data_IF_314791589148
#
_entry.id   IF_314791589148
#
_cell.length_a   1.000
_cell.length_b   1.000
_cell.length_c   1.000
_cell.angle_alpha   90.00
_cell.angle_beta   90.00
_cell.angle_gamma   90.00
#
_symmetry.space_group_name_H-M   'P 1'
#
loop_
_entity.id
_entity.type
_entity.pdbx_description
1 polymer ?
#
# COMPACT_ATOMS: atom_id res chain seq x y z
N UNK A 1 18.43 28.13 -42.36
CA UNK A 1 18.09 27.96 -43.69
C UNK A 1 16.17 27.38 -43.20
N UNK A 2 15.68 27.89 -43.23
CA UNK A 2 14.22 28.64 -44.14
C UNK A 2 13.59 28.10 -44.71
N UNK A 3 12.24 27.11 -44.52
CA UNK A 3 11.26 27.71 -45.51
C UNK A 3 9.84 27.09 -44.60
N UNK A 4 9.36 28.52 -44.48
CA UNK A 4 7.81 28.32 -43.96
C UNK A 4 6.67 28.02 -45.62
N UNK A 5 5.89 27.45 -44.88
CA UNK A 5 4.31 27.77 -46.16
C UNK A 5 3.16 27.67 -45.32
N UNK A 6 2.89 29.09 -45.63
CA UNK A 6 1.06 29.12 -45.13
C UNK A 6 0.31 28.74 -46.06
N UNK A 7 -1.01 28.17 -46.18
CA UNK A 7 -1.64 28.28 -47.10
C UNK A 7 -3.17 29.27 -46.88
N UNK A 8 -3.59 29.89 -47.24
CA UNK A 8 -4.23 30.89 -47.01
C UNK A 8 -6.35 30.38 -47.27
N UNK A 9 -6.63 31.10 -46.23
CA UNK A 9 -8.64 30.93 -46.27
C UNK A 9 -9.35 30.67 -47.57
N UNK A 10 -10.64 30.57 -47.56
CA UNK A 10 -11.79 30.62 -47.79
C UNK A 10 -12.75 30.49 -47.28
N UNK A 11 -13.21 31.59 -47.27
CA UNK A 11 -14.90 31.93 -46.16
C UNK A 11 -15.89 31.13 -47.61
N UNK A 12 -17.17 30.85 -47.52
CA UNK A 12 -18.24 30.61 -47.49
C UNK A 12 -19.85 30.40 -46.77
N UNK A 13 -20.07 31.17 -46.88
CA UNK A 13 -21.65 31.15 -46.11
C UNK A 13 -22.61 30.27 -45.83
N UNK A 14 -22.46 29.44 -44.95
CA UNK A 14 -24.27 28.46 -45.13
C UNK A 14 -24.73 28.63 -44.06
N UNK A 15 -25.88 29.43 -43.68
CA UNK A 15 -26.77 29.62 -42.33
C UNK A 15 -26.97 27.90 -41.71
N UNK A 16 -27.17 27.74 -41.09
CA UNK A 16 -27.84 25.91 -40.43
C UNK A 16 -28.83 26.22 -38.93
N UNK A 17 -29.82 25.67 -39.27
CA UNK A 17 -30.83 25.99 -38.19
C UNK A 17 -30.40 25.69 -36.93
N UNK A 18 -31.21 26.18 -36.13
CA UNK A 18 -31.15 26.27 -34.60
C UNK A 18 -31.93 24.76 -34.56
N UNK A 19 -31.15 23.71 -33.91
CA UNK A 19 -31.78 22.60 -33.61
C UNK A 19 -31.45 22.32 -31.95
N UNK A 20 -32.62 22.15 -31.19
CA UNK A 20 -33.41 21.66 -30.00
C UNK A 20 -31.79 21.65 -29.30
N UNK A 21 -32.05 21.89 -27.69
CA UNK A 21 -31.60 21.58 -26.82
C UNK A 21 -32.26 20.42 -26.20
N UNK A 22 -31.17 19.53 -26.30
CA UNK A 22 -31.18 18.51 -25.49
C UNK A 22 -31.08 18.40 -24.09
N UNK A 23 -32.01 18.59 -23.31
CA UNK A 23 -31.98 17.86 -21.67
C UNK A 23 -30.95 17.49 -21.64
N UNK A 24 -29.79 18.07 -20.82
CA UNK A 24 -28.73 17.31 -20.22
C UNK A 24 -29.68 16.67 -18.84
N UNK A 25 -30.10 15.42 -18.74
CA UNK A 25 -30.24 14.80 -17.70
C UNK A 25 -29.42 14.89 -16.97
N UNK A 26 -29.65 15.33 -15.75
CA UNK A 26 -29.30 15.66 -13.98
C UNK A 26 -28.95 13.94 -13.78
N UNK A 27 -28.16 13.56 -14.09
CA UNK A 27 -27.95 12.49 -13.59
C UNK A 27 -28.05 12.26 -11.74
N UNK A 28 -28.64 12.27 -11.84
CA UNK A 28 -29.45 12.06 -10.09
C UNK A 28 -28.36 11.44 -9.03
N UNK A 29 -28.13 11.95 -8.15
CA UNK A 29 -26.72 11.97 -7.23
C UNK A 29 -27.15 10.58 -6.58
N UNK A 30 -27.43 9.38 -6.64
CA UNK A 30 -27.79 8.07 -5.96
C UNK A 30 -26.85 7.14 -6.26
N UNK A 31 -25.27 7.73 -6.26
CA UNK A 31 -24.33 6.24 -5.69
C UNK A 31 -23.28 6.69 -5.41
N UNK A 32 -23.39 8.04 -4.62
CA UNK A 32 -21.72 7.82 -3.56
C UNK A 32 -21.56 6.99 -3.07
N UNK A 33 -21.28 6.07 -3.03
CA UNK A 33 -20.37 5.02 -2.49
C UNK A 33 -18.99 5.39 -1.89
N UNK A 34 -19.66 5.38 -0.26
CA UNK A 34 -18.71 5.47 0.87
C UNK A 34 -17.28 5.12 0.36
N UNK A 35 -16.15 6.03 0.35
CA UNK A 35 -15.22 5.54 -0.07
C UNK A 35 -14.71 4.63 0.68
N UNK A 36 -13.99 3.31 -0.10
CA UNK A 36 -13.96 2.10 0.37
C UNK A 36 -12.24 2.21 1.06
N UNK A 37 -11.67 1.64 2.17
CA UNK A 37 -10.39 1.00 2.34
C UNK A 37 -10.35 -0.28 2.34
N UNK A 38 -9.54 -1.42 1.72
CA UNK A 38 -8.65 -2.47 1.69
C UNK A 38 -8.65 -2.79 2.88
N UNK A 39 -9.01 -3.45 3.71
CA UNK A 39 -8.47 -4.07 5.16
C UNK A 39 -7.34 -4.32 5.32
N UNK A 40 -6.51 -4.64 5.63
CA UNK A 40 -4.78 -5.25 5.16
C UNK A 40 -4.48 -4.69 6.65
N UNK A 41 -3.36 -6.01 7.05
CA UNK A 41 -2.62 -6.26 8.30
C UNK A 41 -1.23 -5.57 7.50
N UNK A 42 -0.23 -4.84 8.80
CA UNK A 42 1.41 -4.76 8.62
C UNK A 42 1.79 -5.27 9.86
N UNK A 43 2.66 -5.45 9.86
CA UNK A 43 3.99 -6.15 10.13
C UNK A 43 4.92 -6.08 10.42
N UNK A 44 5.36 -5.43 11.91
CA UNK A 44 6.72 -5.19 12.38
C UNK A 44 7.19 -6.34 12.77
N UNK A 45 8.77 -6.83 12.61
CA UNK A 45 9.18 -7.32 13.05
C UNK A 45 10.69 -7.27 13.45
N UNK A 46 10.67 -7.53 14.93
CA UNK A 46 12.50 -6.42 15.42
C UNK A 46 13.02 -7.76 15.60
N UNK A 47 14.55 -7.66 16.01
CA UNK A 47 15.59 -8.30 16.69
C UNK A 47 15.52 -7.28 18.29
N UNK A 48 16.33 -8.41 18.70
CA UNK A 48 17.15 -7.97 19.89
C UNK A 48 17.80 -6.31 19.75
N UNK A 49 18.65 -6.42 18.95
CA UNK A 49 18.89 -4.59 18.27
C UNK A 49 18.10 -3.50 18.40
N UNK A 50 17.00 -4.17 18.31
CA UNK A 50 16.23 -2.76 18.21
C UNK A 50 15.87 -2.61 16.94
N UNK A 51 16.55 -3.22 15.30
CA UNK A 51 16.40 -3.25 14.18
C UNK A 51 15.08 -3.78 13.93
N UNK A 52 14.52 -3.51 12.70
CA UNK A 52 13.29 -3.81 11.67
C UNK A 52 13.66 -4.58 10.31
N UNK A 53 12.93 -5.79 10.43
CA UNK A 53 13.33 -6.35 9.50
C UNK A 53 12.09 -5.63 8.54
N UNK A 54 12.78 -5.50 6.96
CA UNK A 54 12.49 -4.80 5.92
C UNK A 54 12.81 -5.51 4.85
N UNK A 55 12.28 -5.58 3.51
CA UNK A 55 12.43 -5.99 2.30
C UNK A 55 12.68 -5.24 1.75
N UNK A 56 13.70 -5.27 0.31
CA UNK A 56 13.43 -4.16 -0.81
C UNK A 56 12.56 -5.07 -1.71
N UNK A 57 11.36 -4.34 -2.47
CA UNK A 57 10.13 -4.39 -2.68
C UNK A 57 10.61 -5.16 -4.43
N UNK A 58 10.05 -6.23 -5.16
CA UNK A 58 10.86 -6.74 -5.70
C UNK A 58 9.63 -6.38 -7.47
N UNK A 59 9.14 -5.60 -7.24
CA UNK A 59 8.47 -5.16 -8.31
C UNK A 59 8.52 -3.47 -8.41
N UNK A 60 9.30 -3.24 -7.06
CA UNK A 60 9.58 -1.74 -6.73
C UNK A 60 10.55 -1.72 -6.50
N UNK A 61 12.07 -2.23 -7.29
CA UNK A 61 13.46 -2.17 -6.83
C UNK A 61 13.92 -0.72 -5.66
N UNK A 62 14.35 -0.94 -4.56
CA UNK A 62 14.95 0.62 -3.78
C UNK A 62 13.75 0.78 -2.66
N UNK A 63 12.11 0.33 -3.23
CA UNK A 63 11.22 0.88 -2.05
C UNK A 63 11.46 0.05 -0.79
N UNK A 64 11.93 0.20 0.11
CA UNK A 64 12.15 -0.96 1.66
C UNK A 64 10.88 -0.62 2.05
N UNK A 65 10.13 -1.86 2.60
CA UNK A 65 8.87 -1.75 3.26
C UNK A 65 8.49 -3.34 4.25
N UNK A 66 8.02 -2.97 5.35
CA UNK A 66 7.41 -4.02 6.36
C UNK A 66 6.49 -4.70 5.72
N UNK A 67 6.85 -6.37 5.92
CA UNK A 67 5.94 -7.41 5.11
C UNK A 67 3.97 -6.99 5.78
N UNK A 68 3.50 -7.15 4.56
CA UNK A 68 1.96 -6.53 5.10
C UNK A 68 0.97 -7.03 3.95
N UNK A 69 0.21 -7.32 4.38
CA UNK A 69 -0.84 -7.99 3.44
C UNK A 69 -2.63 -8.27 3.92
N UNK A 70 -3.61 -8.34 2.36
CA UNK A 70 -4.73 -8.35 2.48
C UNK A 70 -5.39 -9.19 3.80
N UNK A 71 -6.35 -8.71 4.29
CA UNK A 71 -7.35 -9.56 5.30
C UNK A 71 -8.50 -10.12 4.03
N UNK A 72 -8.29 -12.06 3.92
CA UNK A 72 -9.77 -12.57 3.27
C UNK A 72 -10.81 -12.12 4.05
N UNK A 73 -11.85 -12.50 3.27
CA UNK A 73 -13.14 -12.36 3.56
C UNK A 73 -13.24 -13.88 4.98
N UNK A 74 -13.91 -13.19 5.83
CA UNK A 74 -13.84 -14.17 7.09
C UNK A 74 -12.99 -14.73 7.58
N UNK A 75 -11.26 -14.28 7.59
CA UNK A 75 -10.51 -13.62 8.32
C UNK A 75 -10.02 -13.12 9.38
N UNK A 76 -9.76 -13.19 10.37
CA UNK A 76 -9.31 -12.33 11.52
C UNK A 76 -8.07 -11.83 10.94
N UNK A 77 -7.57 -10.31 11.95
CA UNK A 77 -6.07 -9.70 11.51
C UNK A 77 -5.35 -10.58 12.11
N UNK A 78 -5.45 -11.35 12.69
CA UNK A 78 -4.22 -12.19 13.55
C UNK A 78 -4.27 -13.43 12.49
N UNK A 79 -5.32 -13.94 11.87
CA UNK A 79 -5.13 -14.99 10.84
C UNK A 79 -4.04 -14.87 10.02
N UNK A 80 -4.79 -13.42 9.22
CA UNK A 80 -3.83 -12.60 8.10
C UNK A 80 -2.38 -12.48 8.10
N UNK A 81 -2.44 -11.89 9.39
CA UNK A 81 -1.08 -11.87 9.74
C UNK A 81 -0.29 -12.88 9.56
N UNK A 82 -0.66 -14.04 10.26
CA UNK A 82 0.07 -15.49 10.11
C UNK A 82 0.36 -16.10 8.64
N UNK A 83 -0.58 -15.78 8.00
CA UNK A 83 -0.46 -15.98 6.72
C UNK A 83 0.05 -15.39 5.86
N UNK A 84 0.34 -13.64 5.69
CA UNK A 84 0.95 -13.17 5.11
C UNK A 84 2.59 -12.95 5.66
N UNK A 85 3.13 -13.49 6.68
CA UNK A 85 4.20 -13.46 7.61
C UNK A 85 4.72 -14.60 7.07
N UNK A 86 4.05 -15.98 6.59
CA UNK A 86 4.68 -16.78 6.55
C UNK A 86 4.92 -16.41 4.62
N UNK A 87 3.65 -16.41 3.82
CA UNK A 87 3.68 -15.90 2.42
C UNK A 87 5.12 -15.19 1.86
N UNK A 88 5.17 -13.81 2.52
CA UNK A 88 5.95 -13.06 2.09
C UNK A 88 7.53 -12.80 2.99
N UNK A 89 7.79 -13.62 3.92
CA UNK A 89 8.81 -14.20 4.67
C UNK A 89 9.24 -15.47 4.47
N UNK A 90 8.65 -16.65 4.28
CA UNK A 90 8.46 -18.03 4.99
C UNK A 90 9.12 -17.99 5.90
N UNK A 91 9.05 -17.39 7.23
CA UNK A 91 9.04 -17.68 8.47
C UNK A 91 7.22 -17.97 9.03
N UNK A 92 7.91 -19.15 10.13
CA UNK A 92 6.56 -19.77 11.03
C UNK A 92 6.50 -18.62 12.43
N UNK A 93 4.99 -18.61 12.34
CA UNK A 93 4.76 -17.51 13.47
C UNK A 93 4.90 -18.17 14.70
N UNK A 94 4.96 -19.27 14.68
CA UNK A 94 5.82 -20.42 15.99
C UNK A 94 7.42 -20.19 16.09
N UNK A 95 8.13 -19.16 15.01
CA UNK A 95 9.83 -18.76 15.41
C UNK A 95 9.67 -17.35 16.14
N UNK A 96 7.92 -16.73 16.03
CA UNK A 96 8.44 -15.46 16.93
C UNK A 96 7.58 -15.02 18.05
N UNK A 97 7.89 -14.04 18.33
CA UNK A 97 6.96 -13.21 19.69
C UNK A 97 6.23 -12.91 19.61
N UNK A 98 4.92 -12.60 19.24
CA UNK A 98 4.23 -11.67 19.03
C UNK A 98 4.61 -10.81 20.75
N UNK A 99 4.20 -9.71 20.58
CA UNK A 99 4.86 -8.58 21.68
C UNK A 99 3.60 -7.53 21.79
N UNK A 100 3.16 -7.14 20.89
CA UNK A 100 1.97 -5.63 20.78
C UNK A 100 1.18 -6.21 19.60
N UNK A 101 -0.42 -5.57 19.55
CA UNK A 101 -0.91 -5.52 18.37
C UNK A 101 -1.75 -4.34 18.71
N UNK A 102 -1.14 -3.18 17.36
CA UNK A 102 -1.48 -1.39 18.04
C UNK A 102 -3.24 -1.67 18.03
N UNK A 103 -3.99 -0.89 18.84
CA UNK A 103 -5.03 -0.61 19.41
C UNK A 103 -6.03 -0.25 18.21
N UNK A 104 -5.52 0.60 17.43
CA UNK A 104 -5.86 1.30 16.21
C UNK A 104 -5.76 0.89 14.75
N UNK A 105 -6.73 0.88 14.21
CA UNK A 105 -6.76 0.90 12.42
C UNK A 105 -6.15 2.04 11.74
N UNK A 106 -5.21 1.93 11.79
CA UNK A 106 -4.11 3.03 10.54
C UNK A 106 -4.49 3.11 9.39
N UNK A 107 -4.67 4.57 8.47
CA UNK A 107 -5.03 4.42 7.17
C UNK A 107 -4.43 5.44 5.79
N UNK A 108 -4.48 4.94 5.05
CA UNK A 108 -3.62 5.96 3.80
C UNK A 108 -4.07 5.78 2.97
N UNK A 109 -4.27 7.14 1.67
CA UNK A 109 -4.50 6.77 0.95
C UNK A 109 -3.71 6.72 -0.62
N UNK A 110 -4.13 5.68 -1.46
CA UNK A 110 -3.20 5.47 -2.58
C UNK A 110 -3.03 6.48 -2.79
N UNK A 111 -2.07 7.03 -4.13
CA UNK A 111 -1.61 7.55 -5.03
C UNK A 111 -2.77 7.84 -5.90
N UNK A 112 -3.30 6.84 -6.54
CA UNK A 112 -4.54 6.50 -7.36
C UNK A 112 -5.16 5.28 -6.77
N UNK A 113 -6.87 6.11 -7.10
CA UNK A 113 -7.93 5.12 -6.61
C UNK A 113 -7.76 3.70 -7.45
N UNK A 114 -7.83 2.26 -6.40
CA UNK A 114 -7.56 1.03 -8.06
C UNK A 114 -8.99 0.07 -7.41
N UNK A 115 -9.11 -0.51 -8.61
CA UNK A 115 -9.89 -1.87 -8.16
C UNK A 115 -9.05 -3.07 -8.23
N UNK A 116 -10.23 -3.66 -6.73
CA UNK A 116 -9.59 -5.02 -6.92
C UNK A 116 -10.88 -6.12 -6.60
N UNK A 117 -11.50 -6.93 -7.13
CA UNK A 117 -12.42 -8.12 -6.90
C UNK A 117 -13.75 -7.23 -7.35
N UNK A 118 -13.52 -6.26 -8.39
CA UNK A 118 -14.71 -5.67 -8.85
C UNK A 118 -15.19 -4.35 -7.46
N UNK A 119 -14.51 -4.33 -6.79
CA UNK A 119 -14.78 -2.92 -5.52
C UNK A 119 -13.31 -1.80 -5.65
N UNK A 120 -14.18 -0.88 -5.86
CA UNK A 120 -13.25 0.60 -5.95
C UNK A 120 -12.92 0.89 -4.50
N UNK A 121 -11.63 0.74 -4.31
CA UNK A 121 -10.48 1.23 -3.24
C UNK A 121 -9.93 2.34 -3.48
N UNK A 122 -10.42 3.53 -2.44
CA UNK A 122 -9.47 4.77 -2.28
C UNK A 122 -8.10 4.89 -1.51
N UNK A 123 -8.07 3.84 -0.57
CA UNK A 123 -6.84 3.42 0.25
C UNK A 123 -7.12 2.12 1.11
N UNK A 124 -6.09 1.98 1.66
CA UNK A 124 -5.78 1.16 2.91
C UNK A 124 -6.26 1.60 4.34
N UNK A 125 -6.69 0.46 5.36
CA UNK A 125 -6.92 0.66 6.57
C UNK A 125 -6.10 -0.74 7.42
N UNK A 126 -4.95 -0.82 7.91
CA UNK A 126 -3.75 -1.19 8.35
C UNK A 126 -4.06 -1.58 10.14
N UNK A 127 -3.78 -3.09 10.25
CA UNK A 127 -4.01 -3.84 11.85
C UNK A 127 -2.84 -4.01 11.87
N UNK A 128 -1.49 -3.19 12.68
CA UNK A 128 -0.53 -3.64 12.92
C UNK A 128 -0.18 -3.98 14.12
N UNK A 129 0.97 -5.25 13.91
CA UNK A 129 1.30 -6.27 14.93
C UNK A 129 2.90 -5.87 14.80
N UNK A 130 3.12 -5.91 16.15
CA UNK A 130 4.98 -6.31 16.38
C UNK A 130 5.13 -7.43 16.69
N UNK A 131 6.30 -8.02 16.26
CA UNK A 131 6.74 -9.01 16.62
C UNK A 131 8.46 -9.31 16.84
N UNK A 132 8.59 -10.33 17.71
CA UNK A 132 10.20 -10.44 18.07
C UNK A 132 10.86 -11.40 17.70
N UNK A 133 11.59 -11.52 16.61
CA UNK A 133 12.53 -12.66 15.48
C UNK A 133 14.24 -12.21 16.10
N UNK A 134 14.75 -13.41 15.92
CA UNK A 134 16.32 -13.69 16.51
C UNK A 134 16.97 -14.45 15.59
N UNK A 135 16.30 -15.12 14.88
CA UNK A 135 16.84 -15.91 13.43
C UNK A 135 17.25 -15.02 12.42
N UNK A 136 18.32 -15.80 11.68
CA UNK A 136 18.68 -15.67 10.35
C UNK A 136 18.13 -14.81 9.00
N UNK A 137 18.47 -13.78 8.62
CA UNK A 137 17.60 -13.41 7.60
C UNK A 137 16.59 -14.34 6.78
N UNK A 138 15.33 -13.70 6.27
CA UNK A 138 14.32 -14.80 5.51
C UNK A 138 15.32 -14.87 4.24
N UNK A 139 15.19 -15.86 3.17
CA UNK A 139 15.76 -15.90 2.11
C UNK A 139 14.45 -15.84 1.23
N UNK A 140 14.27 -14.46 0.12
CA UNK A 140 12.79 -14.39 -0.49
C UNK A 140 12.89 -15.39 -1.82
N UNK A 141 14.18 -16.38 -1.71
CA UNK A 141 13.73 -17.46 -2.88
C UNK A 141 13.38 -19.05 -2.14
N UNK A 142 13.07 -18.86 -1.29
CA UNK A 142 12.26 -19.96 -0.33
C UNK A 142 10.65 -19.51 -0.34
N UNK A 143 9.78 -18.15 -0.76
CA UNK A 143 8.74 -17.84 -0.45
C UNK A 143 7.45 -18.42 -1.86
N UNK A 144 6.64 -18.54 -2.15
CA UNK A 144 5.91 -18.86 -2.72
C UNK A 144 5.43 -17.89 -3.66
N UNK A 145 5.06 -16.86 -3.18
CA UNK A 145 5.10 -15.39 -3.93
C UNK A 145 6.03 -14.23 -3.35
N UNK A 146 7.11 -14.33 -4.55
CA UNK A 146 8.35 -13.42 -4.18
C UNK A 146 8.11 -11.40 -4.12
N UNK A 147 7.63 -11.43 -3.10
CA UNK A 147 7.48 -9.93 -3.05
C UNK A 147 8.28 -8.70 -2.60
N UNK A 148 9.35 -9.62 -2.00
CA UNK A 148 10.85 -9.10 -1.78
C UNK A 148 12.03 -9.27 -2.30
N UNK A 149 13.33 -8.86 -3.11
CA UNK A 149 13.91 -9.18 -3.78
C UNK A 149 15.29 -9.70 -2.90
N UNK A 150 15.32 -8.71 -1.64
CA UNK A 150 16.16 -9.45 -0.52
C UNK A 150 15.35 -8.40 0.55
N UNK A 151 16.01 -9.15 2.20
CA UNK A 151 15.74 -8.67 3.27
C UNK A 151 17.24 -7.85 4.15
N UNK A 152 16.57 -7.15 4.86
CA UNK A 152 17.94 -6.79 5.35
C UNK A 152 17.48 -6.28 7.22
N UNK A 153 17.96 -6.43 8.21
CA UNK A 153 18.16 -5.52 9.37
C UNK A 153 18.41 -4.38 9.62
N UNK A 154 17.07 -3.35 9.57
CA UNK A 154 17.26 -1.76 9.09
C UNK A 154 16.92 -0.79 10.41
N UNK A 155 17.68 0.40 10.23
CA UNK A 155 17.42 1.29 11.51
C UNK A 155 15.81 1.75 11.23
N UNK A 156 15.30 1.82 12.19
CA UNK A 156 13.57 2.71 11.78
C UNK A 156 13.50 3.66 11.33
N UNK A 157 14.53 4.82 11.80
CA UNK A 157 14.24 6.17 11.34
C UNK A 157 15.10 5.87 9.79
N UNK A 158 15.64 5.04 9.19
CA UNK A 158 16.54 4.94 7.90
C UNK A 158 15.03 4.65 6.99
N UNK A 159 14.92 3.10 7.94
CA UNK A 159 13.39 3.02 7.05
C UNK A 159 12.25 3.93 6.63
N UNK A 160 11.50 4.67 7.87
CA UNK A 160 10.78 5.87 7.92
C UNK A 160 11.43 6.64 6.51
N UNK A 161 12.61 7.09 6.08
CA UNK A 161 12.85 8.09 5.27
C UNK A 161 12.40 7.11 3.75
N UNK A 162 13.09 5.89 3.72
CA UNK A 162 12.84 5.44 2.60
C UNK A 162 11.46 5.21 2.28
N UNK A 163 10.25 4.87 2.74
CA UNK A 163 9.11 4.49 2.49
C UNK A 163 8.34 5.50 1.64
N UNK A 164 7.41 5.38 0.44
CA UNK A 164 6.84 6.64 0.26
C UNK A 164 6.19 7.21 0.66
N UNK A 165 6.05 8.27 0.67
CA UNK A 165 5.24 9.27 0.85
C UNK A 165 4.02 9.17 1.43
N UNK A 166 2.99 8.47 0.76
CA UNK A 166 1.82 8.29 1.20
C UNK A 166 1.61 7.44 2.34
N UNK A 167 2.47 6.73 2.19
CA UNK A 167 2.93 5.79 3.31
C UNK A 167 3.41 6.09 5.14
N UNK A 168 3.95 7.35 4.63
CA UNK A 168 5.04 7.76 5.66
C UNK A 168 4.65 7.97 6.76
N UNK A 169 3.20 8.55 6.91
CA UNK A 169 2.66 9.31 8.08
C UNK A 169 2.41 7.62 9.01
N UNK A 170 1.71 6.40 8.55
CA UNK A 170 1.67 5.11 8.87
C UNK A 170 2.90 4.77 9.50
N UNK A 171 3.79 4.49 8.95
CA UNK A 171 5.09 4.14 9.33
C UNK A 171 6.08 4.88 10.71
N UNK A 172 5.18 6.08 10.75
CA UNK A 172 6.10 7.01 11.56
C UNK A 172 5.09 6.51 12.78
N UNK A 173 3.89 6.20 12.75
CA UNK A 173 2.64 6.37 13.89
C UNK A 173 3.18 5.06 14.49
N UNK A 174 3.42 3.44 13.77
CA UNK A 174 3.72 2.36 13.88
C UNK A 174 5.16 2.35 14.62
N UNK A 175 6.29 3.33 14.16
CA UNK A 175 7.49 3.08 14.53
C UNK A 175 7.62 3.73 16.18
N UNK A 176 6.83 5.21 16.04
CA UNK A 176 6.88 5.41 17.59
C UNK A 176 5.59 4.85 18.32
N UNK A 177 4.70 3.90 18.19
CA UNK A 177 3.57 3.34 19.55
C UNK A 177 4.23 2.21 19.69
N UNK A 178 5.31 1.85 18.79
CA UNK A 178 5.49 0.36 18.90
C UNK A 178 7.54 0.29 19.66
N UNK A 179 7.76 1.59 19.06
CA UNK A 179 9.29 1.68 20.14
C UNK A 179 9.19 1.26 21.62
N UNK A 180 8.55 1.82 22.51
CA UNK A 180 8.16 1.16 23.80
C UNK A 180 8.31 0.15 24.18
N UNK A 181 8.21 -0.68 23.34
CA UNK A 181 7.77 -1.93 22.70
C UNK A 181 8.64 -3.12 22.69
N UNK A 182 9.74 -2.10 22.35
CA UNK A 182 10.91 -3.17 21.44
C UNK A 182 11.93 -4.27 22.80
N UNK A 183 12.55 -4.76 22.47
CA UNK A 183 13.40 -5.68 23.26
C UNK A 183 14.76 -5.52 24.30
#
# INVERSE_FOLDING_TARGET
>A
MVVANEYRQHNQHGTMPVTEHKEVETVTDEAEGAAKFRSNVGIMIVNRAGRILAGDAYHYPGEWMMPQGGIDAEESAVQAMRRELFEETGLHFEQLRLIYEHDDWLQYLFRTPQYKDDVFYVGQRQKWFLLEYNGPLPDPETVHEQEFSCFGWVEPQWLVEQIPPFKKEVYRTVVAAFRPHFP
#
